data_IF_388594626630
#
_entry.id   IF_388594626630
#
_cell.length_a   1.000
_cell.length_b   1.000
_cell.length_c   1.000
_cell.angle_alpha   90.00
_cell.angle_beta   90.00
_cell.angle_gamma   90.00
#
_symmetry.space_group_name_H-M   'P 1'
#
loop_
_entity.id
_entity.type
_entity.pdbx_description
1 polymer ?
#
# COMPACT_ATOMS: atom_id res chain seq x y z
N UNK A 1 -12.53 -9.37 15.51
CA UNK A 1 -11.13 -8.58 15.40
C UNK A 1 -10.11 -9.19 14.40
N UNK A 2 -9.46 -10.44 14.88
CA UNK A 2 -8.39 -10.48 14.22
C UNK A 2 -9.30 -10.70 12.79
N UNK A 3 -10.16 -11.27 12.34
CA UNK A 3 -10.48 -11.44 10.87
C UNK A 3 -10.36 -10.08 9.85
N UNK A 4 -10.10 -8.69 11.08
CA UNK A 4 -9.93 -7.34 10.02
C UNK A 4 -8.20 -7.38 9.69
N UNK A 5 -7.99 -7.88 10.56
CA UNK A 5 -6.10 -8.18 10.16
C UNK A 5 -6.08 -8.81 9.05
N UNK A 6 -6.38 -10.23 9.21
CA UNK A 6 -6.33 -10.87 8.10
C UNK A 6 -6.60 -10.54 6.61
N UNK A 7 -7.79 -9.87 6.95
CA UNK A 7 -8.55 -9.32 5.55
C UNK A 7 -7.59 -8.24 4.98
N UNK A 8 -6.97 -7.49 5.90
CA UNK A 8 -6.44 -6.31 6.01
C UNK A 8 -4.83 -6.79 4.50
N UNK A 9 -4.56 -8.11 5.73
CA UNK A 9 -3.23 -8.12 4.45
C UNK A 9 -3.35 -8.93 3.22
N UNK A 10 -4.60 -9.92 2.95
CA UNK A 10 -5.17 -9.88 2.15
C UNK A 10 -5.00 -9.19 1.26
N UNK A 11 -5.93 -7.83 0.99
CA UNK A 11 -6.47 -7.15 0.68
C UNK A 11 -4.52 -6.19 0.04
N UNK A 12 -3.36 -6.08 1.18
CA UNK A 12 -2.10 -5.70 0.71
C UNK A 12 -1.45 -6.65 -0.36
N UNK A 13 -1.71 -7.79 -0.08
CA UNK A 13 -1.41 -8.84 -1.33
C UNK A 13 -1.66 -8.63 -2.33
N UNK A 14 -2.76 -8.64 -2.65
CA UNK A 14 -3.50 -8.09 -4.13
C UNK A 14 -3.42 -6.68 -3.89
N UNK A 15 -3.33 -6.06 -3.70
CA UNK A 15 -2.63 -4.52 -3.95
C UNK A 15 -1.11 -4.51 -4.60
N UNK A 16 -0.38 -5.28 -3.64
CA UNK A 16 0.65 -5.83 -4.00
C UNK A 16 1.32 -6.24 -5.47
N UNK A 17 0.28 -6.84 -5.82
CA UNK A 17 0.49 -7.78 -7.03
C UNK A 17 -0.32 -6.61 -7.93
N UNK A 18 -1.22 -5.68 -7.88
CA UNK A 18 -1.18 -5.18 -9.04
C UNK A 18 -0.08 -4.10 -8.71
N UNK A 19 0.74 -3.78 -7.90
CA UNK A 19 1.60 -2.30 -7.73
C UNK A 19 2.72 -2.82 -8.28
N UNK A 20 2.72 -4.40 -8.91
CA UNK A 20 3.91 -4.66 -8.96
C UNK A 20 3.92 -4.64 -10.87
N UNK A 21 2.95 -4.47 -11.40
CA UNK A 21 2.14 -4.35 -12.52
C UNK A 21 2.49 -3.21 -13.09
N UNK A 22 1.89 -2.69 -12.43
CA UNK A 22 2.29 -0.89 -12.47
C UNK A 22 4.10 -0.27 -12.27
N UNK A 23 4.65 -0.93 -11.06
CA UNK A 23 6.26 -0.65 -11.34
C UNK A 23 6.76 -0.99 -12.07
N UNK A 24 6.70 -2.27 -12.80
CA UNK A 24 7.06 -2.77 -13.67
C UNK A 24 7.76 -2.16 -15.32
N UNK A 25 5.90 -1.86 -15.61
CA UNK A 25 5.59 -0.66 -16.41
C UNK A 25 6.47 0.38 -16.35
N UNK A 26 6.30 1.48 -15.02
CA UNK A 26 6.73 2.78 -15.05
C UNK A 26 8.38 2.62 -14.97
N UNK A 27 8.97 1.29 -14.83
CA UNK A 27 10.53 1.33 -14.55
C UNK A 27 10.70 0.57 -16.44
N UNK A 28 9.96 0.10 -16.72
CA UNK A 28 10.42 0.30 -18.28
C UNK A 28 10.09 1.57 -19.18
N UNK A 29 10.09 2.11 -18.60
CA UNK A 29 9.53 3.76 -19.34
C UNK A 29 8.00 3.74 -20.14
N UNK A 30 7.40 2.73 -19.91
CA UNK A 30 6.18 2.59 -20.44
C UNK A 30 4.58 3.23 -19.96
N UNK A 31 3.77 3.96 -20.53
CA UNK A 31 2.73 4.46 -20.21
C UNK A 31 2.25 3.16 -18.86
N UNK A 32 1.34 3.72 -17.34
CA UNK A 32 1.09 2.62 -16.45
C UNK A 32 -0.66 2.49 -17.32
N UNK A 33 -0.55 0.99 -16.81
CA UNK A 33 -1.88 0.33 -17.34
C UNK A 33 -2.76 0.77 -16.13
N UNK A 34 -3.94 1.28 -16.22
CA UNK A 34 -5.17 2.63 -15.92
C UNK A 34 -5.58 1.62 -14.91
N UNK A 35 -6.56 0.41 -15.13
CA UNK A 35 -7.21 -0.57 -14.60
C UNK A 35 -5.93 -0.78 -13.56
N UNK A 36 -4.89 -1.61 -13.56
CA UNK A 36 -3.84 -1.95 -12.50
C UNK A 36 -3.60 -0.94 -11.42
N UNK A 37 -3.46 0.75 -12.31
CA UNK A 37 -3.58 2.05 -11.52
C UNK A 37 -4.24 1.97 -10.46
N UNK A 38 -5.71 1.89 -10.57
CA UNK A 38 -7.35 2.19 -9.72
C UNK A 38 -7.55 0.76 -8.80
N UNK A 39 -7.36 -0.13 -9.43
CA UNK A 39 -7.30 -1.02 -8.49
C UNK A 39 -6.39 -1.79 -7.74
N UNK A 40 -4.77 -1.12 -7.84
CA UNK A 40 -4.03 -1.16 -6.92
C UNK A 40 -4.54 -0.04 -5.40
N UNK A 41 -4.68 1.09 -6.15
CA UNK A 41 -4.99 2.08 -5.24
C UNK A 41 -6.14 1.44 -4.30
N UNK A 42 -7.70 1.31 -5.36
CA UNK A 42 -8.76 0.85 -4.42
C UNK A 42 -8.46 -0.27 -3.45
N UNK A 43 -8.01 -1.63 -3.47
CA UNK A 43 -7.44 -2.41 -2.92
C UNK A 43 -6.49 -2.08 -1.83
N UNK A 44 -5.63 -1.48 -2.09
CA UNK A 44 -4.41 -0.61 -0.70
C UNK A 44 -5.49 0.47 0.16
N UNK A 45 -6.60 0.91 -0.29
CA UNK A 45 -7.54 1.93 0.57
C UNK A 45 -8.34 0.56 1.22
N UNK A 46 -8.59 -0.13 1.02
CA UNK A 46 -9.73 -1.37 1.53
C UNK A 46 -8.67 -1.69 2.34
N UNK A 47 -7.58 -2.16 2.46
CA UNK A 47 -6.39 -2.94 3.41
C UNK A 47 -5.97 -1.86 4.45
N UNK A 48 -5.64 -0.58 4.31
CA UNK A 48 -5.65 0.23 5.71
C UNK A 48 -6.70 0.59 6.10
N UNK A 49 -7.65 0.70 5.59
CA UNK A 49 -8.94 0.80 6.15
C UNK A 49 -9.16 -0.41 7.08
N UNK A 50 -9.31 -1.36 6.79
CA UNK A 50 -9.51 -2.63 7.50
C UNK A 50 -8.42 -2.65 8.43
N UNK A 51 -7.03 -2.17 8.51
CA UNK A 51 -5.82 -2.37 9.29
C UNK A 51 -6.48 -1.17 10.63
N UNK A 52 -6.84 0.18 10.37
CA UNK A 52 -6.59 1.14 10.94
C UNK A 52 -8.31 1.15 11.95
N UNK A 53 -9.40 0.54 11.58
CA UNK A 53 -10.12 0.16 12.10
C UNK A 53 -10.21 -1.03 13.30
N UNK A 54 -9.19 -1.81 12.80
CA UNK A 54 -8.79 -2.51 13.75
C UNK A 54 -7.98 -2.04 14.47
N UNK A 55 -7.31 -1.22 14.41
CA UNK A 55 -5.89 -0.31 15.09
C UNK A 55 -6.75 0.14 16.73
N UNK A 56 -8.09 1.01 15.86
CA UNK A 56 -8.54 1.79 16.83
C UNK A 56 -9.63 0.96 17.84
N UNK A 57 -10.31 0.08 16.91
CA UNK A 57 -11.35 -0.51 18.16
C UNK A 57 -10.58 -1.73 18.98
N UNK A 58 -9.40 -2.13 18.59
CA UNK A 58 -8.78 -2.60 19.44
C UNK A 58 -8.44 -2.23 21.06
N UNK A 59 -8.51 -3.43 21.98
CA UNK A 59 -8.00 -2.73 23.58
C UNK A 59 -6.50 -2.85 23.55
N UNK A 60 -6.31 -3.98 23.09
CA UNK A 60 -5.09 -4.79 23.70
C UNK A 60 -3.78 -4.05 22.95
N UNK A 61 -2.35 -4.78 22.29
CA UNK A 61 -1.74 -4.45 21.69
C UNK A 61 -2.13 -3.74 20.13
N UNK A 62 -1.16 -3.24 19.62
CA UNK A 62 -1.94 -2.47 18.42
C UNK A 62 -0.34 -2.41 17.42
N UNK A 63 -0.76 -2.65 15.50
CA UNK A 63 0.41 -2.40 14.45
C UNK A 63 0.15 -1.52 14.40
N UNK A 64 1.20 -0.33 15.33
CA UNK A 64 0.56 1.53 15.29
C UNK A 64 1.80 1.34 13.95
N UNK A 65 3.13 0.57 14.28
CA UNK A 65 4.23 1.16 13.63
C UNK A 65 4.15 0.56 11.79
N UNK A 66 3.39 -0.67 11.75
CA UNK A 66 2.49 -0.72 10.80
C UNK A 66 1.86 -0.24 9.81
N UNK A 67 1.09 0.64 10.69
CA UNK A 67 -0.01 2.12 10.24
C UNK A 67 0.39 3.29 9.88
N UNK A 68 1.88 3.62 10.73
CA UNK A 68 2.61 4.43 10.39
C UNK A 68 3.29 4.50 9.41
N UNK A 69 3.77 3.48 8.73
CA UNK A 69 4.60 3.20 7.54
C UNK A 69 3.33 2.61 6.25
N UNK A 70 2.45 2.48 6.74
CA UNK A 70 1.42 1.72 5.25
C UNK A 70 0.42 3.32 5.07
N UNK A 71 0.27 4.39 5.81
CA UNK A 71 0.06 5.73 5.37
C UNK A 71 0.92 6.64 4.81
N UNK A 72 2.22 6.57 5.30
CA UNK A 72 3.40 7.04 4.61
C UNK A 72 3.54 6.77 3.31
N UNK A 73 3.44 5.29 3.07
CA UNK A 73 3.37 4.77 1.61
C UNK A 73 2.06 5.09 1.11
N UNK A 74 1.06 4.95 1.82
CA UNK A 74 -0.29 5.97 0.76
C UNK A 74 -0.46 7.10 0.25
N UNK A 75 0.64 7.94 0.88
CA UNK A 75 0.76 9.36 1.28
C UNK A 75 2.10 9.30 -0.41
N UNK A 76 2.74 7.98 -0.63
CA UNK A 76 3.63 8.29 -1.44
C UNK A 76 2.91 7.58 -3.15
N UNK A 77 2.19 6.89 -2.49
CA UNK A 77 1.30 6.23 -3.63
C UNK A 77 0.35 7.09 -4.48
N UNK A 78 -0.28 7.93 -3.60
CA UNK A 78 -1.32 9.37 -4.14
C UNK A 78 -0.55 10.09 -4.54
N UNK A 79 1.06 10.59 -4.33
CA UNK A 79 1.44 11.54 -4.70
C UNK A 79 2.16 11.13 -6.68
N UNK A 80 2.92 9.99 -6.44
CA UNK A 80 2.64 9.02 -7.98
C UNK A 80 1.31 8.75 -8.53
N UNK A 81 0.25 8.70 -8.56
CA UNK A 81 -1.07 8.62 -8.71
C UNK A 81 -1.00 10.02 -9.49
N UNK A 82 -1.04 11.22 -8.34
CA UNK A 82 -1.22 12.48 -8.82
C UNK A 82 -0.34 13.37 -10.49
N UNK A 83 1.13 12.61 -10.31
CA UNK A 83 1.73 12.93 -11.19
C UNK A 83 1.64 12.27 -12.34
N UNK A 84 1.08 11.20 -12.44
CA UNK A 84 0.34 10.22 -13.23
C UNK A 84 -0.83 10.89 -14.60
N UNK A 85 -2.00 11.27 -13.37
CA UNK A 85 -2.78 12.01 -14.02
C UNK A 85 -2.72 13.21 -14.79
N UNK A 86 -1.37 13.33 -14.11
CA UNK A 86 -1.36 15.27 -14.58
C UNK A 86 -0.10 15.01 -15.91
N UNK A 87 0.04 13.99 -16.59
CA UNK A 87 0.87 13.97 -16.89
C UNK A 87 2.38 14.29 -17.28
N UNK A 88 2.66 14.44 -15.78
CA UNK A 88 3.84 15.04 -15.26
C UNK A 88 5.28 13.66 -15.49
N UNK A 89 6.81 14.05 -15.35
CA UNK A 89 7.69 12.97 -15.01
C UNK A 89 7.88 12.61 -14.14
N UNK A 90 7.70 11.15 -13.95
CA UNK A 90 7.61 10.24 -12.66
C UNK A 90 8.96 10.54 -11.82
N UNK A 91 8.63 10.90 -10.39
CA UNK A 91 9.77 10.95 -9.40
C UNK A 91 10.38 9.63 -9.23
N UNK A 92 11.41 9.36 -9.94
CA UNK A 92 12.23 7.78 -9.81
C UNK A 92 12.19 7.87 -8.28
N UNK A 93 12.82 8.54 -7.66
CA UNK A 93 12.69 8.17 -6.20
C UNK A 93 11.61 7.93 -5.43
N UNK A 94 10.89 8.29 -5.55
CA UNK A 94 9.38 8.13 -4.97
C UNK A 94 8.74 6.82 -5.77
N UNK A 95 8.73 6.50 -6.70
CA UNK A 95 8.92 5.22 -7.37
C UNK A 95 9.15 3.81 -6.84
N UNK A 96 10.35 4.33 -6.05
CA UNK A 96 11.02 3.44 -5.59
C UNK A 96 10.65 3.11 -4.28
N UNK A 97 10.82 4.06 -3.60
CA UNK A 97 10.45 4.81 -2.00
C UNK A 97 8.96 3.83 -1.63
N UNK A 98 8.20 4.28 -2.27
CA UNK A 98 7.00 3.76 -2.02
C UNK A 98 6.48 2.17 -1.67
N UNK A 99 6.95 1.52 -3.23
CA UNK A 99 6.43 -0.23 -2.85
C UNK A 99 7.96 -0.60 -1.83
N UNK A 100 8.92 0.15 -1.18
CA UNK A 100 9.51 -0.04 -0.65
C UNK A 100 8.98 0.34 0.87
N UNK A 101 8.85 1.25 1.62
CA UNK A 101 7.68 1.65 2.15
C UNK A 101 6.39 0.84 2.85
N UNK A 102 5.44 0.61 1.49
CA UNK A 102 4.81 -0.61 1.30
C UNK A 102 4.79 -2.01 2.02
N UNK A 103 6.29 -2.54 1.44
CA UNK A 103 6.72 -3.91 1.96
C UNK A 103 6.97 -4.11 3.43
N UNK A 104 7.67 -3.13 3.54
CA UNK A 104 8.24 -2.86 5.36
C UNK A 104 7.09 -2.64 6.31
N UNK A 105 5.56 -2.15 5.70
CA UNK A 105 4.87 -1.58 6.40
C UNK A 105 3.81 -2.84 6.78
N UNK A 106 4.17 -3.76 5.39
CA UNK A 106 3.00 -5.21 5.46
C UNK A 106 4.40 -6.16 6.12
N UNK A 107 5.38 -6.23 6.43
CA UNK A 107 6.40 -6.93 6.85
C UNK A 107 6.21 -7.20 8.27
N UNK A 108 5.82 -5.80 8.50
CA UNK A 108 6.10 -5.03 10.09
C UNK A 108 4.54 -5.77 10.99
N UNK A 109 3.32 -5.61 9.43
CA UNK A 109 1.91 -5.89 10.26
C UNK A 109 2.33 -7.65 10.46
N UNK A 110 2.63 -8.31 9.52
CA UNK A 110 3.27 -9.98 9.68
C UNK A 110 3.31 -10.30 10.89
N UNK A 111 4.52 -9.12 11.16
CA UNK A 111 5.68 -9.51 12.57
C UNK A 111 4.67 -9.32 13.65
N UNK A 112 3.33 -8.61 13.74
CA UNK A 112 2.66 -7.89 15.03
C UNK A 112 1.96 -9.33 14.89
N UNK A 113 0.98 -9.87 13.73
CA UNK A 113 0.46 -11.22 13.53
C UNK A 113 1.17 -12.35 14.34
N UNK A 114 2.31 -12.70 14.21
CA UNK A 114 3.43 -13.73 14.71
C UNK A 114 3.78 -13.81 16.13
N UNK A 115 3.94 -12.62 16.74
CA UNK A 115 4.32 -12.00 17.92
C UNK A 115 3.69 -11.27 18.57
#
# INVERSE_FOLDING_TARGET
MQNLMYLALGFFFLAIFFGLIVFIQLACDRPSFKPAVFLHGLVAILGLSCLVTYTVLHAGAKPIASVVVLLLAALGGITLLSFDVRKKPMPKLLLVLHPLAALIGVALLVYYMLY
#
